data_IF_260197234812
#
_entry.id   IF_260197234812
#
_cell.length_a   1.000
_cell.length_b   1.000
_cell.length_c   1.000
_cell.angle_alpha   90.00
_cell.angle_beta   90.00
_cell.angle_gamma   90.00
#
_symmetry.space_group_name_H-M   'P 1'
#
loop_
_entity.id
_entity.type
_entity.pdbx_description
1 polymer ?
#
# COMPACT_ATOMS: atom_id res chain seq x y z
N UNK A 1 10.75 -18.58 -20.90
CA UNK A 1 11.00 -17.41 -20.02
C UNK A 1 11.65 -17.50 -18.61
N UNK A 2 13.06 -17.13 -18.68
CA UNK A 2 14.26 -17.85 -17.92
C UNK A 2 13.71 -17.12 -16.63
N UNK A 3 13.46 -17.26 -15.27
CA UNK A 3 13.85 -16.56 -13.94
C UNK A 3 15.15 -16.12 -13.92
N UNK A 4 15.24 -14.63 -13.99
CA UNK A 4 16.34 -14.09 -13.32
C UNK A 4 16.32 -14.28 -11.77
N UNK A 5 17.14 -14.23 -10.68
CA UNK A 5 16.70 -14.07 -9.10
C UNK A 5 17.82 -12.72 -8.72
N UNK A 6 17.62 -11.89 -9.91
CA UNK A 6 18.31 -10.41 -9.55
C UNK A 6 17.68 -9.90 -9.16
N UNK A 7 17.91 -8.80 -8.58
CA UNK A 7 16.91 -7.03 -8.14
C UNK A 7 17.13 -6.56 -9.63
N UNK A 8 16.54 -6.10 -10.27
CA UNK A 8 15.85 -5.46 -12.01
C UNK A 8 15.39 -4.28 -11.31
N UNK A 9 15.37 -3.38 -12.20
CA UNK A 9 14.33 -1.98 -12.25
C UNK A 9 13.79 -2.15 -13.54
N UNK A 10 12.52 -2.63 -14.21
CA UNK A 10 11.84 -2.02 -15.29
C UNK A 10 10.90 -1.42 -15.23
N UNK A 11 11.14 -0.47 -16.72
CA UNK A 11 10.00 0.62 -16.65
C UNK A 11 9.27 -0.02 -17.88
N UNK A 12 7.94 0.75 -18.01
CA UNK A 12 6.87 0.33 -18.55
C UNK A 12 6.96 1.78 -19.65
N UNK A 13 5.38 1.95 -20.10
CA UNK A 13 5.97 2.76 -21.09
C UNK A 13 4.74 3.64 -20.78
N UNK A 14 4.03 5.05 -21.48
CA UNK A 14 2.83 5.76 -21.69
C UNK A 14 1.70 5.45 -22.00
N UNK A 15 2.04 3.74 -21.98
CA UNK A 15 0.57 3.09 -22.76
C UNK A 15 0.49 1.66 -21.82
N UNK A 16 -0.79 0.95 -21.51
CA UNK A 16 -1.13 -0.24 -20.84
C UNK A 16 -0.25 -1.19 -21.06
N UNK A 17 0.80 -1.34 -19.85
CA UNK A 17 1.88 -2.31 -19.97
C UNK A 17 1.28 -3.46 -19.25
N UNK A 18 2.18 -4.75 -19.40
CA UNK A 18 2.18 -5.88 -18.52
C UNK A 18 3.62 -6.15 -18.01
N UNK A 19 3.73 -5.95 -16.69
CA UNK A 19 5.12 -6.12 -16.17
C UNK A 19 5.10 -7.21 -15.33
N UNK A 20 6.20 -7.73 -15.51
CA UNK A 20 6.56 -9.25 -14.49
C UNK A 20 8.30 -9.03 -14.11
N UNK A 21 8.46 -8.86 -13.12
CA UNK A 21 10.05 -8.97 -12.52
C UNK A 21 10.69 -10.48 -12.69
N UNK A 22 9.63 -11.23 -11.90
CA UNK A 22 10.01 -12.82 -12.30
C UNK A 22 10.68 -12.65 -11.11
N UNK A 23 11.76 -13.37 -10.61
CA UNK A 23 12.50 -13.56 -9.56
C UNK A 23 13.44 -12.47 -9.26
N UNK A 24 13.59 -12.47 -7.94
CA UNK A 24 14.47 -11.15 -7.17
C UNK A 24 13.75 -10.21 -6.67
N UNK A 25 14.71 -9.08 -5.87
CA UNK A 25 13.78 -8.36 -5.18
C UNK A 25 13.64 -7.03 -6.25
N UNK A 26 12.54 -6.53 -7.29
CA UNK A 26 12.49 -5.80 -8.16
C UNK A 26 11.73 -4.97 -8.00
N UNK A 27 12.18 -3.50 -9.00
CA UNK A 27 11.71 -2.29 -9.05
C UNK A 27 10.38 -1.54 -10.14
N UNK A 28 9.63 -1.92 -10.28
CA UNK A 28 8.51 -1.59 -11.00
C UNK A 28 7.83 -0.59 -11.60
N UNK A 29 7.82 0.10 -12.38
CA UNK A 29 7.65 1.44 -13.25
C UNK A 29 6.87 1.09 -13.95
N UNK A 30 5.37 1.27 -14.20
CA UNK A 30 4.12 1.32 -14.83
C UNK A 30 4.15 2.74 -16.05
N UNK A 31 4.40 3.49 -15.01
CA UNK A 31 4.55 5.19 -16.04
C UNK A 31 2.95 5.68 -15.98
N UNK A 32 2.33 6.15 -17.13
CA UNK A 32 1.07 6.62 -17.72
C UNK A 32 0.45 5.01 -18.08
N UNK A 33 -1.03 4.65 -18.07
CA UNK A 33 -1.61 3.88 -18.64
C UNK A 33 -2.71 2.73 -17.33
N UNK A 34 -3.35 2.17 -17.80
CA UNK A 34 -3.57 1.10 -17.14
C UNK A 34 -2.61 -0.20 -16.77
N UNK A 35 -2.21 -0.20 -16.34
CA UNK A 35 -0.89 -1.48 -16.18
C UNK A 35 -1.04 -2.35 -14.98
N UNK A 36 -0.38 -3.49 -15.60
CA UNK A 36 -0.27 -4.93 -15.09
C UNK A 36 0.48 -4.93 -14.21
N UNK A 37 0.97 -5.42 -12.52
CA UNK A 37 2.12 -5.94 -12.31
C UNK A 37 1.48 -7.79 -12.13
N UNK A 38 2.23 -8.98 -12.89
CA UNK A 38 2.16 -9.94 -12.29
C UNK A 38 3.09 -10.63 -11.20
N UNK A 39 2.80 -11.10 -10.49
CA UNK A 39 3.17 -11.70 -9.55
C UNK A 39 2.84 -12.50 -8.62
N UNK A 40 4.06 -14.01 -8.71
CA UNK A 40 4.09 -15.90 -8.12
C UNK A 40 4.63 -15.78 -7.19
N UNK A 41 4.01 -17.14 -6.92
CA UNK A 41 5.18 -17.66 -5.36
C UNK A 41 7.08 -17.51 -5.92
N UNK A 42 7.81 -17.33 -5.24
CA UNK A 42 9.28 -17.37 -5.29
C UNK A 42 9.38 -16.18 -6.45
N UNK A 43 8.67 -15.24 -6.67
CA UNK A 43 8.76 -13.83 -7.20
C UNK A 43 9.60 -12.96 -6.29
N UNK A 44 9.73 -13.24 -4.92
CA UNK A 44 10.75 -12.31 -4.26
C UNK A 44 9.55 -11.08 -3.74
N UNK A 45 10.45 -9.99 -3.35
CA UNK A 45 10.22 -8.93 -2.43
C UNK A 45 9.91 -7.66 -3.63
N UNK A 46 8.79 -7.78 -4.76
CA UNK A 46 9.04 -6.17 -5.71
C UNK A 46 8.51 -5.30 -4.68
N UNK A 47 8.98 -3.78 -5.73
CA UNK A 47 7.99 -2.99 -4.86
C UNK A 47 7.64 -2.05 -6.37
N UNK A 48 6.69 -1.66 -6.54
CA UNK A 48 5.48 -0.98 -7.88
C UNK A 48 5.98 0.67 -7.24
N UNK A 49 6.47 1.13 -8.29
CA UNK A 49 6.26 2.52 -8.09
C UNK A 49 5.28 3.23 -9.28
N UNK A 50 4.69 3.75 -8.75
CA UNK A 50 3.29 4.36 -9.42
C UNK A 50 3.17 5.81 -9.28
N UNK A 51 2.51 6.22 -10.57
CA UNK A 51 2.75 7.93 -10.73
C UNK A 51 1.50 7.73 -11.92
N UNK A 52 0.14 8.01 -11.83
CA UNK A 52 -0.80 8.15 -12.91
C UNK A 52 -1.59 9.23 -12.23
N UNK A 53 -1.86 10.34 -12.74
CA UNK A 53 -2.49 11.50 -11.61
C UNK A 53 -4.25 11.64 -13.01
N UNK A 54 -3.79 10.73 -13.99
CA UNK A 54 -4.93 10.41 -14.70
C UNK A 54 -6.21 10.11 -14.08
N UNK A 55 -7.95 10.61 -14.47
CA UNK A 55 -8.76 10.27 -13.57
C UNK A 55 -9.28 8.80 -14.33
N UNK A 56 -9.52 8.08 -13.37
CA UNK A 56 -10.35 6.74 -14.03
C UNK A 56 -9.14 5.62 -14.66
N UNK A 57 -7.82 5.48 -14.06
CA UNK A 57 -7.27 4.33 -14.48
C UNK A 57 -7.49 3.60 -13.61
N UNK A 58 -6.85 2.37 -13.96
CA UNK A 58 -6.97 0.74 -13.09
C UNK A 58 -5.74 -0.14 -13.30
N UNK A 59 -5.06 0.46 -12.47
CA UNK A 59 -3.89 -0.30 -12.19
C UNK A 59 -3.93 -1.47 -11.47
N UNK A 60 -3.23 -2.82 -11.82
CA UNK A 60 -3.77 -3.95 -11.87
C UNK A 60 -2.36 -5.26 -11.09
N UNK A 61 -2.47 -4.94 -9.90
CA UNK A 61 -1.78 -6.36 -9.42
C UNK A 61 -2.34 -7.78 -9.63
N UNK A 62 -2.31 -8.51 -10.61
CA UNK A 62 -2.35 -9.75 -10.76
C UNK A 62 -1.35 -11.36 -10.57
N UNK A 63 -2.25 -11.50 -9.29
CA UNK A 63 -1.69 -13.01 -8.98
C UNK A 63 -1.59 -13.90 -9.46
N UNK A 64 -0.52 -14.64 -9.86
CA UNK A 64 -0.45 -16.06 -10.48
C UNK A 64 -1.12 -17.22 -9.30
N UNK A 65 -1.08 -18.76 -10.15
CA UNK A 65 -1.54 -19.71 -9.32
C UNK A 65 -1.15 -20.12 -7.74
N UNK A 66 -1.81 -20.82 -7.63
CA UNK A 66 -0.94 -20.64 -5.90
C UNK A 66 -1.35 -19.55 -4.58
N UNK A 67 -1.66 -18.28 -5.13
CA UNK A 67 -2.16 -17.35 -4.17
C UNK A 67 -3.23 -16.76 -4.51
N UNK A 68 -4.30 -17.40 -2.98
CA UNK A 68 -5.50 -16.93 -3.19
C UNK A 68 -5.70 -15.69 -1.91
N UNK A 69 -6.91 -14.90 -2.15
CA UNK A 69 -7.22 -14.03 -1.49
C UNK A 69 -7.20 -14.25 0.24
N UNK A 70 -6.89 -15.17 0.57
CA UNK A 70 -6.79 -15.52 1.89
C UNK A 70 -5.51 -15.81 2.31
N UNK A 71 -4.74 -15.80 1.23
CA UNK A 71 -3.14 -15.59 1.45
C UNK A 71 -2.62 -14.47 1.58
N UNK A 72 -2.97 -13.18 1.19
CA UNK A 72 -2.65 -12.30 1.62
C UNK A 72 -2.98 -11.51 2.62
N UNK A 73 -2.09 -10.88 3.38
CA UNK A 73 -1.99 -9.68 4.58
C UNK A 73 -1.75 -8.67 4.15
N UNK A 74 -2.46 -7.44 4.46
CA UNK A 74 -1.95 -5.94 4.14
C UNK A 74 -1.49 -5.54 5.15
N UNK A 75 -0.08 -4.60 5.35
CA UNK A 75 0.42 -3.91 5.70
C UNK A 75 0.46 -2.66 5.23
N UNK A 76 0.82 -1.53 5.90
CA UNK A 76 1.54 -0.54 5.73
C UNK A 76 3.22 -0.07 6.52
N UNK A 77 3.43 0.90 5.70
CA UNK A 77 5.09 0.91 6.40
C UNK A 77 5.18 2.15 5.81
N UNK A 78 5.02 3.77 6.86
CA UNK A 78 5.08 5.15 5.98
C UNK A 78 3.39 4.63 5.18
N UNK A 79 3.90 5.84 4.50
CA UNK A 79 3.01 5.62 2.74
C UNK A 79 2.72 4.43 2.03
N UNK A 80 3.63 3.23 2.43
CA UNK A 80 3.57 2.44 1.46
C UNK A 80 2.56 1.43 1.70
N UNK A 81 1.78 1.30 0.85
CA UNK A 81 0.94 -0.28 1.48
C UNK A 81 2.05 -1.53 0.65
N UNK A 82 1.62 -2.68 1.45
CA UNK A 82 2.67 -3.71 1.66
C UNK A 82 1.48 -5.28 1.44
N UNK A 83 1.34 -6.15 0.78
CA UNK A 83 0.58 -7.26 0.54
C UNK A 83 1.56 -8.31 0.52
N UNK A 84 1.87 -9.07 1.70
CA UNK A 84 2.64 -10.18 2.15
C UNK A 84 1.81 -11.70 1.58
N UNK A 85 2.54 -12.64 1.09
CA UNK A 85 2.17 -13.45 1.13
C UNK A 85 2.28 -14.92 2.11
N UNK A 86 1.16 -15.10 2.61
CA UNK A 86 1.35 -15.54 4.11
C UNK A 86 1.46 -17.12 3.88
N UNK A 87 2.82 -17.95 4.60
CA UNK A 87 3.80 -18.49 4.54
C UNK A 87 5.20 -18.49 3.74
N UNK A 88 5.51 -17.47 2.83
CA UNK A 88 6.47 -16.92 2.25
C UNK A 88 7.00 -15.75 2.75
N UNK A 89 8.27 -15.35 2.30
CA UNK A 89 9.22 -14.79 2.22
C UNK A 89 8.40 -13.56 0.93
N UNK A 90 8.08 -13.99 0.32
CA UNK A 90 7.23 -12.79 -1.43
C UNK A 90 5.96 -11.74 -0.59
N UNK A 91 6.60 -10.70 -1.13
CA UNK A 91 5.59 -9.98 -0.97
C UNK A 91 5.40 -8.54 -2.11
N UNK A 92 4.42 -8.12 -2.58
CA UNK A 92 4.44 -6.90 -3.26
C UNK A 92 4.35 -5.62 -2.29
N UNK A 93 5.40 -4.38 -2.40
CA UNK A 93 5.63 -3.27 -1.78
C UNK A 93 4.45 -2.39 -2.46
N UNK A 94 4.25 -1.33 -3.12
CA UNK A 94 3.12 -0.13 -3.57
C UNK A 94 3.52 1.07 -2.92
N UNK A 95 4.51 1.49 -3.52
CA UNK A 95 5.48 2.08 -2.77
C UNK A 95 4.40 4.25 -2.68
N UNK A 96 4.91 4.67 -1.77
CA UNK A 96 3.62 6.27 -1.84
C UNK A 96 2.59 6.46 -1.64
N UNK A 97 1.46 4.68 -1.47
CA UNK A 97 0.44 4.72 -1.50
C UNK A 97 -0.68 5.69 -0.59
N UNK A 98 -0.39 6.04 0.54
CA UNK A 98 -0.64 6.88 1.26
C UNK A 98 -0.53 8.18 0.81
N UNK A 99 0.48 8.34 0.60
CA UNK A 99 0.64 9.93 -0.14
C UNK A 99 -0.32 10.37 -0.95
N UNK A 100 -0.98 9.90 -1.60
CA UNK A 100 -1.90 11.07 -3.24
C UNK A 100 -2.27 9.32 -3.77
N UNK A 101 -3.42 9.48 -4.27
CA UNK A 101 -4.22 8.65 -5.10
C UNK A 101 -3.56 8.13 -6.17
N UNK A 102 -2.18 9.14 -6.89
CA UNK A 102 -1.84 9.19 -7.90
C UNK A 102 -0.70 7.88 -8.01
N UNK A 103 -0.39 7.50 -6.47
CA UNK A 103 0.76 6.20 -6.10
C UNK A 103 -0.49 4.94 -5.99
N UNK A 104 -1.46 4.93 -6.54
CA UNK A 104 -2.32 3.68 -6.05
C UNK A 104 -2.19 2.63 -7.08
N UNK A 105 -2.86 1.11 -6.43
CA UNK A 105 -3.38 0.61 -7.68
C UNK A 105 -4.77 0.66 -6.96
N UNK A 106 -5.46 -0.04 -8.36
CA UNK A 106 -7.01 0.72 -7.87
C UNK A 106 -7.64 -1.12 -8.06
N UNK A 107 -6.73 -1.79 -8.83
CA UNK A 107 -7.27 -3.50 -8.63
C UNK A 107 -6.35 -4.51 -8.31
N UNK A 108 -6.66 -5.50 -7.72
CA UNK A 108 -5.82 -6.92 -7.29
C UNK A 108 -6.96 -8.03 -8.35
N UNK A 109 -6.04 -9.04 -9.21
CA UNK A 109 -6.65 -10.34 -10.05
C UNK A 109 -6.50 -11.31 -9.14
N UNK A 110 -7.05 -12.38 -8.72
CA UNK A 110 -6.37 -13.68 -8.52
C UNK A 110 -6.78 -14.80 -9.58
N UNK A 111 -5.91 -15.73 -9.64
CA UNK A 111 -6.04 -16.65 -10.55
C UNK A 111 -7.61 -17.88 -10.56
N UNK A 112 -7.90 -17.58 -9.27
CA UNK A 112 -9.36 -18.06 -9.75
C UNK A 112 -10.57 -17.06 -9.80
N UNK A 113 -10.04 -15.88 -10.48
CA UNK A 113 -11.48 -14.94 -10.73
C UNK A 113 -11.59 -14.15 -9.71
N UNK A 114 -11.55 -14.25 -8.24
CA UNK A 114 -11.94 -13.61 -7.41
C UNK A 114 -11.01 -11.74 -7.72
N UNK A 115 -11.38 -10.95 -7.02
CA UNK A 115 -10.65 -9.27 -7.79
C UNK A 115 -11.59 -8.42 -7.20
N UNK A 116 -10.22 -7.76 -6.21
CA UNK A 116 -10.60 -7.04 -5.61
C UNK A 116 -10.68 -5.51 -6.17
N UNK A 117 -11.57 -4.93 -6.23
CA UNK A 117 -11.09 -3.14 -6.79
C UNK A 117 -11.62 -2.27 -6.47
N UNK A 118 -12.36 -1.47 -6.80
CA UNK A 118 -12.70 0.50 -5.90
C UNK A 118 -14.19 0.12 -5.18
N UNK A 119 -14.79 -1.20 -5.04
CA UNK A 119 -15.88 -1.26 -4.20
C UNK A 119 -15.28 -1.99 -3.49
N UNK A 120 -14.71 -2.65 -2.77
CA UNK A 120 -14.36 -3.90 -1.82
C UNK A 120 -12.63 -3.44 -1.61
N UNK A 121 -11.79 -3.66 -2.26
CA UNK A 121 -10.36 -3.04 -1.87
C UNK A 121 -9.92 -2.53 -0.74
N UNK A 122 -10.69 -1.26 -1.06
CA UNK A 122 -10.79 -0.64 0.64
C UNK A 122 -11.24 -1.18 1.95
N UNK A 123 -12.04 -1.69 2.00
CA UNK A 123 -12.83 -3.31 3.16
C UNK A 123 -11.56 -4.12 3.28
N UNK A 124 -10.87 -4.52 2.79
CA UNK A 124 -9.48 -5.07 2.58
C UNK A 124 -8.45 -4.20 3.34
N UNK A 125 -8.54 -3.07 3.30
CA UNK A 125 -7.25 -2.14 4.49
C UNK A 125 -7.73 -1.37 5.29
N UNK A 126 -9.25 -1.21 5.82
CA UNK A 126 -9.47 -0.64 6.66
C UNK A 126 -9.50 -1.65 7.99
N UNK A 127 -8.95 -0.17 9.16
CA UNK A 127 -8.14 -0.75 10.16
C UNK A 127 -6.52 -1.55 10.51
N UNK A 128 -6.22 -1.12 9.39
CA UNK A 128 -4.94 -1.43 9.26
C UNK A 128 -4.06 -0.45 10.15
N UNK A 129 -3.52 -0.79 11.22
CA UNK A 129 -2.26 0.30 11.86
C UNK A 129 -1.54 1.09 10.51
N UNK A 130 -1.08 2.31 10.59
CA UNK A 130 -0.48 3.42 9.57
C UNK A 130 0.83 3.21 11.28
N UNK A 131 1.90 2.99 10.47
CA UNK A 131 3.01 3.39 11.14
C UNK A 131 4.41 3.43 10.74
N UNK A 132 4.60 5.12 11.12
CA UNK A 132 5.84 5.56 10.54
C UNK A 132 6.99 4.95 10.95
N UNK A 133 8.15 5.62 10.20
CA UNK A 133 9.32 5.37 10.08
C UNK A 133 10.05 5.57 11.18
N UNK A 134 11.25 5.89 11.51
CA UNK A 134 12.58 6.72 12.55
C UNK A 134 12.37 7.69 12.06
N UNK A 135 11.72 8.23 10.69
CA UNK A 135 12.31 10.15 10.62
C UNK A 135 10.92 10.78 11.02
N UNK A 136 11.23 11.62 10.12
CA UNK A 136 9.56 12.77 10.77
C UNK A 136 8.90 12.05 9.48
N UNK A 137 7.79 11.86 9.94
CA UNK A 137 6.86 11.53 8.87
C UNK A 137 5.34 12.71 8.37
N UNK A 138 5.12 12.12 7.44
CA UNK A 138 3.90 13.12 7.61
C UNK A 138 2.37 11.43 7.15
N UNK A 139 1.43 10.88 8.01
CA UNK A 139 0.87 9.77 7.89
C UNK A 139 -0.56 10.75 7.87
N UNK A 140 -1.37 10.47 6.97
CA UNK A 140 -3.00 9.88 6.81
C UNK A 140 -3.44 8.68 7.18
N UNK A 141 -4.67 8.99 7.88
CA UNK A 141 -5.41 8.10 7.82
C UNK A 141 -6.39 8.22 6.63
N UNK A 142 -7.10 6.69 6.37
CA UNK A 142 -7.90 6.29 5.60
C UNK A 142 -9.79 7.07 5.71
N UNK A 143 -10.50 6.26 5.15
CA UNK A 143 -12.08 6.61 5.73
C UNK A 143 -12.20 5.52 7.03
N UNK A 144 -13.00 5.88 8.18
CA UNK A 144 -13.51 5.00 9.08
C UNK A 144 -12.10 4.95 10.40
N UNK A 145 -12.33 4.30 11.75
CA UNK A 145 -11.51 4.45 12.76
C UNK A 145 -10.43 3.57 12.46
N UNK A 146 -9.08 4.72 12.26
CA UNK A 146 -7.81 4.35 12.33
C UNK A 146 -6.63 4.61 13.36
N UNK A 147 -5.88 3.39 13.58
CA UNK A 147 -4.71 3.58 14.11
C UNK A 147 -3.24 4.18 13.72
N UNK A 148 -3.23 5.21 14.09
CA UNK A 148 -1.65 5.51 13.76
C UNK A 148 0.01 5.77 14.23
N UNK A 149 0.82 5.59 14.37
CA UNK A 149 1.82 5.36 15.18
C UNK A 149 2.89 6.16 14.44
N UNK A 150 3.07 7.71 14.98
CA UNK A 150 4.29 8.13 14.31
C UNK A 150 5.71 7.53 13.67
N UNK A 151 6.16 6.49 14.68
CA UNK A 151 7.24 5.85 15.10
C UNK A 151 8.66 7.11 15.94
N UNK A 152 9.27 7.30 15.61
CA UNK A 152 10.47 7.69 15.91
C UNK A 152 10.84 9.13 15.29
N UNK A 153 10.58 10.28 15.46
CA UNK A 153 10.83 11.83 14.81
C UNK A 153 9.85 12.60 15.52
N UNK A 154 9.70 13.80 14.16
CA UNK A 154 8.88 14.84 14.85
C UNK A 154 7.21 14.37 13.62
N UNK A 155 6.34 13.80 14.19
CA UNK A 155 5.68 13.58 13.13
C UNK A 155 4.51 14.60 13.06
N UNK A 156 3.83 14.29 11.67
CA UNK A 156 2.39 14.99 11.30
C UNK A 156 1.09 14.11 11.38
N UNK A 157 0.78 13.71 11.94
CA UNK A 157 -0.47 12.72 11.67
C UNK A 157 -1.50 13.54 11.84
N UNK A 158 -2.55 12.90 10.69
CA UNK A 158 -4.09 13.23 10.52
C UNK A 158 -5.00 11.71 10.56
N UNK A 159 -5.87 11.62 10.79
CA UNK A 159 -6.47 10.96 11.17
C UNK A 159 -7.87 10.81 10.15
N UNK A 160 -8.23 11.79 9.72
CA UNK A 160 -9.35 12.03 8.83
C UNK A 160 -10.85 11.63 9.58
N UNK A 161 -11.57 11.06 8.56
CA UNK A 161 -12.92 11.00 9.26
C UNK A 161 -12.90 9.24 10.29
N UNK A 162 -13.37 9.67 11.35
CA UNK A 162 -13.71 8.20 12.80
C UNK A 162 -13.48 8.56 13.94
N UNK A 163 -13.58 7.50 14.57
CA UNK A 163 -12.73 7.37 15.87
C UNK A 163 -11.24 7.18 15.92
N UNK A 164 -10.24 8.10 15.42
CA UNK A 164 -9.20 7.99 15.39
C UNK A 164 -8.25 7.84 16.53
N UNK A 165 -7.16 6.61 16.47
CA UNK A 165 -6.56 5.80 17.99
C UNK A 165 -5.01 6.36 17.60
N UNK A 166 -4.19 7.15 18.14
CA UNK A 166 -3.28 7.77 17.96
C UNK A 166 -1.61 7.62 18.47
N UNK A 167 -1.15 6.41 18.78
CA UNK A 167 -0.16 6.08 19.24
C UNK A 167 1.38 6.89 19.63
N UNK A 168 1.61 7.30 20.98
CA UNK A 168 2.40 7.94 21.39
C UNK A 168 3.21 7.71 22.80
N UNK A 169 4.53 6.69 21.97
CA UNK A 169 5.49 5.80 23.19
C UNK A 169 6.38 7.01 23.23
N UNK A 170 7.55 6.25 24.06
CA UNK A 170 8.48 6.40 24.96
C UNK A 170 9.60 6.65 23.61
N UNK A 171 9.64 8.11 23.24
CA UNK A 171 10.96 7.69 22.35
C UNK A 171 10.67 8.39 20.56
N UNK A 172 9.08 8.43 20.69
CA UNK A 172 8.44 8.89 19.23
C UNK A 172 8.80 10.29 19.17
N UNK A 173 9.37 11.39 19.91
CA UNK A 173 9.78 12.88 19.88
C UNK A 173 8.41 13.83 20.29
N UNK A 174 8.71 14.49 19.00
CA UNK A 174 7.59 15.45 19.37
C UNK A 174 7.00 15.93 18.04
N UNK A 175 5.58 15.18 18.18
CA UNK A 175 4.36 14.74 17.06
C UNK A 175 2.93 16.27 17.46
N UNK A 176 2.72 16.01 15.98
CA UNK A 176 1.85 16.91 15.91
C UNK A 176 0.67 16.12 14.93
N UNK A 177 -0.64 16.27 15.90
CA UNK A 177 -1.90 15.53 15.54
C UNK A 177 -2.57 16.77 15.13
N UNK A 178 -2.87 16.58 13.54
CA UNK A 178 -3.90 17.61 13.08
C UNK A 178 -5.27 16.79 13.03
N UNK A 179 -6.40 17.02 13.82
CA UNK A 179 -7.51 16.45 13.64
C UNK A 179 -8.54 17.60 13.48
N UNK A 180 -9.20 17.01 12.32
CA UNK A 180 -10.40 17.99 11.74
C UNK A 180 -11.61 17.04 11.53
N UNK A 181 -12.26 16.42 11.98
CA UNK A 181 -13.85 15.91 11.89
C UNK A 181 -14.71 16.61 12.23
N UNK A 182 -15.46 17.32 11.48
CA UNK A 182 -17.01 18.02 11.48
C UNK A 182 -18.12 17.00 12.22
N UNK A 183 -17.68 15.07 11.83
CA UNK A 183 -18.89 14.76 12.23
C UNK A 183 -19.04 14.87 13.54
N UNK A 184 -20.30 14.84 13.98
CA UNK A 184 -21.11 14.96 15.93
C UNK A 184 -20.62 13.39 16.29
N UNK A 185 -19.95 13.53 17.28
CA UNK A 185 -20.32 12.40 18.08
C UNK A 185 -19.06 11.02 17.85
N UNK A 186 -18.07 11.36 16.86
CA UNK A 186 -16.47 10.84 17.09
C UNK A 186 -15.44 11.21 18.17
N UNK A 187 -15.15 10.18 18.63
CA UNK A 187 -14.08 10.82 19.67
C UNK A 187 -12.54 10.00 19.15
N UNK A 188 -11.50 10.58 18.99
CA UNK A 188 -9.93 10.50 18.79
C UNK A 188 -9.29 10.23 20.27
N UNK A 189 -8.38 9.84 19.93
CA UNK A 189 -8.15 8.90 21.49
C UNK A 189 -6.41 9.00 20.81
N UNK A 190 -5.45 9.48 22.18
CA UNK A 190 -4.15 9.25 21.85
C UNK A 190 -3.81 8.44 23.29
N UNK A 191 -2.77 7.40 22.64
CA UNK A 191 -2.63 5.95 23.91
C UNK A 191 -1.60 6.10 23.90
#
# INVERSE_FOLDING_TARGET
>A
MWRTDSAETLYGTNANDVINGLGGDDYLLGMEGNDTYLFNLGDGQDTIGEYDPAAGNIDTIRFGAGIATSDIVFGRNGDDLVLFINGTTDQVTIQSWGARNDYRIERVEFADGAVWDATNLPSQLSGLPIIGTNGNDYLSGDTGDDTLDGGAGNDYLTGSDGNDTYLFNLGDGQDTIAEYDPAAGNVDTIR
#
